data_IF_663354188073
#
_entry.id   IF_663354188073
#
_cell.length_a   1.000
_cell.length_b   1.000
_cell.length_c   1.000
_cell.angle_alpha   90.00
_cell.angle_beta   90.00
_cell.angle_gamma   90.00
#
_symmetry.space_group_name_H-M   'P 1'
#
loop_
_entity.id
_entity.type
_entity.pdbx_description
1 polymer ?
#
# COMPACT_ATOMS: atom_id res chain seq x y z
N UNK A 1 -15.57 15.07 10.29
CA UNK A 1 -15.70 13.81 10.81
C UNK A 1 -14.49 13.48 12.02
N UNK A 2 -14.63 13.09 13.23
CA UNK A 2 -14.12 12.55 14.21
C UNK A 2 -13.38 11.51 14.25
N UNK A 3 -12.75 10.63 15.23
CA UNK A 3 -12.16 9.38 15.55
C UNK A 3 -13.39 8.50 15.18
N UNK A 4 -14.24 9.04 16.42
CA UNK A 4 -15.52 8.02 16.98
C UNK A 4 -16.33 7.68 15.77
N UNK A 5 -16.43 8.60 14.74
CA UNK A 5 -17.30 8.53 14.00
C UNK A 5 -16.61 8.21 12.52
N UNK A 6 -15.49 7.70 12.25
CA UNK A 6 -15.01 6.75 11.69
C UNK A 6 -14.54 5.75 11.90
N UNK A 7 -14.34 5.27 13.15
CA UNK A 7 -14.49 3.88 13.60
C UNK A 7 -16.58 3.67 13.46
N UNK A 8 -17.03 4.28 14.05
CA UNK A 8 -18.42 3.86 13.26
C UNK A 8 -19.04 3.21 12.03
N UNK A 9 -18.38 4.64 11.41
CA UNK A 9 -18.27 4.23 9.87
C UNK A 9 -17.76 3.05 9.15
N UNK A 10 -16.08 2.78 9.36
CA UNK A 10 -15.98 1.23 9.72
C UNK A 10 -16.54 -0.02 9.99
N UNK A 11 -17.48 0.18 11.28
CA UNK A 11 -17.82 -0.78 11.56
C UNK A 11 -19.25 -1.42 10.88
N UNK A 12 -19.95 -0.25 10.18
CA UNK A 12 -21.12 -0.33 9.31
C UNK A 12 -20.50 -0.96 8.10
N UNK A 13 -19.33 -0.60 7.68
CA UNK A 13 -18.67 -1.04 6.17
C UNK A 13 -18.27 -2.68 6.28
N UNK A 14 -17.82 -3.51 7.33
CA UNK A 14 -16.85 -3.80 7.40
C UNK A 14 -17.69 -5.29 8.13
N UNK A 15 -18.43 -4.60 8.96
CA UNK A 15 -19.27 -6.01 9.93
C UNK A 15 -20.92 -6.08 10.22
N UNK A 16 -21.12 -4.88 9.77
CA UNK A 16 -22.65 -4.93 9.51
C UNK A 16 -23.25 -5.32 8.49
N UNK A 17 -24.68 -5.62 9.15
CA UNK A 17 -25.85 -6.57 8.46
C UNK A 17 -26.43 -5.90 7.74
N UNK A 18 -26.58 -4.58 8.35
CA UNK A 18 -28.11 -3.67 8.02
C UNK A 18 -27.56 -2.90 6.74
N UNK A 19 -28.15 -3.12 5.16
CA UNK A 19 -27.77 -2.50 3.85
C UNK A 19 -28.01 -0.80 4.04
N UNK A 20 -28.87 -0.29 4.90
CA UNK A 20 -29.15 1.21 4.86
C UNK A 20 -28.34 1.36 5.08
N UNK A 21 -27.58 1.08 6.61
CA UNK A 21 -26.48 1.72 7.18
C UNK A 21 -24.97 1.58 6.32
N UNK A 22 -24.91 0.23 5.91
CA UNK A 22 -24.07 -0.01 4.53
C UNK A 22 -23.82 1.05 3.53
N UNK A 23 -25.08 0.88 2.62
CA UNK A 23 -24.81 2.33 1.76
C UNK A 23 -25.01 3.82 2.39
N UNK A 24 -25.39 3.96 3.67
CA UNK A 24 -25.06 5.66 4.07
C UNK A 24 -23.76 5.17 4.68
N UNK A 25 -22.99 4.46 4.95
CA UNK A 25 -21.58 4.86 4.73
C UNK A 25 -20.65 4.71 3.96
N UNK A 26 -20.93 4.10 3.02
CA UNK A 26 -20.20 4.09 1.20
C UNK A 26 -20.41 5.53 0.85
N UNK A 27 -21.70 6.04 1.06
CA UNK A 27 -22.15 7.71 1.10
C UNK A 27 -20.91 8.19 1.73
N UNK A 28 -20.53 8.37 3.34
CA UNK A 28 -20.25 8.86 3.49
C UNK A 28 -18.69 8.82 3.28
N UNK A 29 -18.40 7.95 3.14
CA UNK A 29 -16.67 7.48 2.85
C UNK A 29 -15.86 8.23 1.18
N UNK A 30 -17.32 8.28 0.33
CA UNK A 30 -17.27 8.63 -1.13
C UNK A 30 -17.10 10.61 -0.48
N UNK A 31 -17.75 10.97 0.47
CA UNK A 31 -17.28 12.35 1.05
C UNK A 31 -16.39 12.82 1.28
N UNK A 32 -15.72 11.87 2.64
CA UNK A 32 -14.46 12.17 3.40
C UNK A 32 -13.29 12.13 1.90
N UNK A 33 -13.34 11.01 0.76
CA UNK A 33 -12.41 11.01 0.05
C UNK A 33 -12.23 12.16 -0.67
N UNK A 34 -13.31 12.78 -0.99
CA UNK A 34 -13.64 14.19 -1.83
C UNK A 34 -12.87 15.36 -0.65
N UNK A 35 -13.11 15.26 0.29
CA UNK A 35 -13.01 16.43 1.16
C UNK A 35 -10.99 16.16 1.50
N UNK A 36 -11.39 17.60 1.37
CA UNK A 36 -9.76 18.49 1.81
C UNK A 36 -8.96 17.25 3.01
N UNK A 37 -9.60 17.09 3.82
CA UNK A 37 -9.38 16.41 5.40
C UNK A 37 -8.76 14.76 4.88
N UNK A 38 -9.34 14.08 3.58
CA UNK A 38 -9.32 12.95 3.35
C UNK A 38 -8.20 12.48 4.30
N UNK A 39 -6.52 12.81 3.54
CA UNK A 39 -5.52 12.54 4.13
C UNK A 39 -5.03 12.65 5.49
N UNK A 40 -4.99 14.14 6.20
CA UNK A 40 -5.94 13.89 7.48
C UNK A 40 -6.08 13.16 8.39
N UNK A 41 -7.44 13.04 7.85
CA UNK A 41 -8.18 11.45 8.55
C UNK A 41 -7.65 10.06 8.42
N UNK A 42 -7.24 9.91 7.02
CA UNK A 42 -6.31 8.73 6.89
C UNK A 42 -5.24 8.77 8.21
N UNK A 43 -4.22 9.67 8.05
CA UNK A 43 -3.33 9.51 9.14
C UNK A 43 -3.78 9.03 10.67
N UNK A 44 -4.89 10.09 10.84
CA UNK A 44 -5.46 9.37 11.98
C UNK A 44 -5.74 8.45 12.23
N UNK A 45 -6.56 7.88 11.54
CA UNK A 45 -6.88 6.14 11.59
C UNK A 45 -6.09 5.21 11.70
N UNK A 46 -4.76 5.60 10.84
CA UNK A 46 -3.58 4.84 10.91
C UNK A 46 -2.91 4.89 12.05
N UNK A 47 -2.89 5.57 12.88
CA UNK A 47 -1.58 6.88 14.25
C UNK A 47 -2.80 6.11 15.42
N UNK A 48 -4.01 6.38 15.10
CA UNK A 48 -5.07 6.46 16.69
C UNK A 48 -6.05 5.28 16.57
N UNK A 49 -6.06 4.61 15.24
CA UNK A 49 -7.37 3.93 14.92
C UNK A 49 -7.56 2.60 15.96
N UNK A 50 -8.41 2.31 16.37
CA UNK A 50 -8.11 0.93 17.76
C UNK A 50 -8.14 -0.56 17.09
N UNK A 51 -8.61 -0.67 15.99
CA UNK A 51 -8.77 -1.91 15.18
C UNK A 51 -8.16 -1.49 13.96
N UNK A 52 -7.63 -3.09 13.77
CA UNK A 52 -7.54 -3.43 12.01
C UNK A 52 -8.14 -2.97 10.83
N UNK A 53 -9.61 -2.73 11.10
CA UNK A 53 -10.85 -2.22 10.24
C UNK A 53 -10.63 -0.73 9.68
N UNK A 54 -10.35 -0.10 10.99
CA UNK A 54 -9.91 1.55 10.98
C UNK A 54 -8.63 1.71 9.93
N UNK A 55 -7.60 0.90 10.34
CA UNK A 55 -6.43 1.02 9.73
C UNK A 55 -6.73 0.62 7.71
N UNK A 56 -7.86 -0.17 7.64
CA UNK A 56 -8.21 -0.79 6.05
C UNK A 56 -9.04 0.23 5.63
N UNK A 57 -9.76 0.40 6.73
CA UNK A 57 -10.71 1.94 5.93
C UNK A 57 -9.75 3.37 5.63
N UNK A 58 -8.15 3.62 6.20
CA UNK A 58 -7.46 4.80 5.95
C UNK A 58 -6.55 4.40 4.59
N UNK A 59 -6.49 3.05 4.16
CA UNK A 59 -5.66 2.55 3.37
C UNK A 59 -6.59 2.23 2.13
N UNK A 60 -8.02 2.29 2.21
CA UNK A 60 -8.57 2.26 0.98
C UNK A 60 -9.72 3.55 0.77
N UNK A 61 -9.47 4.79 1.83
CA UNK A 61 -9.42 6.03 1.43
C UNK A 61 -8.18 6.69 0.42
N UNK A 62 -6.97 6.21 0.92
CA UNK A 62 -6.12 6.50 0.77
C UNK A 62 -5.72 5.59 -1.12
N UNK A 63 -6.04 4.50 -1.46
CA UNK A 63 -6.50 3.95 -2.56
C UNK A 63 -7.15 4.69 -3.47
N UNK A 64 -8.10 5.22 -3.02
CA UNK A 64 -9.22 6.05 -3.92
C UNK A 64 -8.62 7.43 -4.04
N UNK A 65 -8.07 7.77 -3.63
CA UNK A 65 -7.70 9.63 -3.39
C UNK A 65 -6.35 9.30 -4.34
N UNK A 66 -5.41 8.14 -4.64
CA UNK A 66 -4.17 8.15 -5.04
C UNK A 66 -4.59 8.02 -6.41
N UNK A 67 -5.76 7.33 -6.68
CA UNK A 67 -5.94 6.72 -8.32
C UNK A 67 -7.26 7.90 -8.83
N UNK A 68 -7.68 8.50 -8.46
CA UNK A 68 -8.78 9.58 -8.69
C UNK A 68 -8.20 10.03 -9.79
N UNK A 69 -9.11 10.65 -10.55
CA UNK A 69 -9.47 11.42 -11.91
C UNK A 69 -8.47 12.43 -12.10
N UNK A 70 -8.49 13.40 -11.41
CA UNK A 70 -7.64 14.36 -10.94
C UNK A 70 -6.32 14.42 -10.19
N UNK A 71 -5.04 13.73 -10.45
CA UNK A 71 -4.03 13.40 -9.37
C UNK A 71 -4.08 14.66 -9.32
N UNK A 72 -3.14 13.87 -7.15
CA UNK A 72 -2.32 14.87 -6.73
C UNK A 72 -1.65 15.44 -6.55
N UNK A 73 -0.86 16.72 -6.31
CA UNK A 73 -0.06 17.19 -6.64
C UNK A 73 1.66 16.58 -6.65
N UNK A 74 2.33 16.58 -7.22
CA UNK A 74 3.79 15.46 -6.96
C UNK A 74 4.06 15.27 -6.03
N UNK A 75 4.30 16.25 -5.07
CA UNK A 75 5.09 16.15 -3.62
C UNK A 75 3.92 16.15 -2.71
N UNK A 76 2.23 15.84 -2.86
CA UNK A 76 1.37 15.39 -1.85
C UNK A 76 1.53 13.50 -2.01
N UNK A 77 1.59 13.34 -3.47
CA UNK A 77 2.08 11.53 -4.16
C UNK A 77 3.21 11.21 -3.41
N UNK A 78 4.52 11.85 -3.18
CA UNK A 78 5.29 11.36 -2.46
C UNK A 78 5.49 11.16 -1.26
N UNK A 79 4.70 12.28 -0.39
CA UNK A 79 4.16 12.37 0.84
C UNK A 79 3.64 10.96 1.33
N UNK A 80 2.56 10.83 0.69
CA UNK A 80 1.70 10.04 0.57
C UNK A 80 2.19 8.27 0.72
N UNK A 81 3.28 8.27 0.02
CA UNK A 81 4.03 6.86 -0.51
C UNK A 81 4.85 6.75 0.76
N UNK A 82 5.77 7.89 1.13
CA UNK A 82 6.55 7.77 1.98
C UNK A 82 6.36 7.64 3.51
N UNK A 83 5.23 8.11 4.05
CA UNK A 83 4.65 7.73 5.17
C UNK A 83 3.82 6.31 5.26
N UNK A 84 3.18 6.12 4.35
CA UNK A 84 2.99 4.70 4.45
C UNK A 84 4.29 3.64 4.70
N UNK A 85 5.06 3.62 3.49
CA UNK A 85 6.93 3.16 3.59
C UNK A 85 7.10 3.35 5.70
N UNK A 86 7.30 4.54 5.56
CA UNK A 86 8.04 4.19 7.13
C UNK A 86 6.67 4.23 8.18
N UNK A 87 5.43 4.16 7.82
CA UNK A 87 3.79 3.34 9.02
C UNK A 87 4.36 1.85 8.84
N UNK A 88 4.62 1.16 7.94
CA UNK A 88 4.64 0.13 7.60
C UNK A 88 6.22 -0.58 8.26
N UNK A 89 6.70 0.10 8.46
CA UNK A 89 8.43 0.09 8.69
C UNK A 89 8.33 0.15 10.05
N UNK A 90 7.78 1.21 10.73
CA UNK A 90 7.72 1.28 12.12
C UNK A 90 6.45 0.26 12.94
N UNK A 91 5.60 -0.24 12.05
CA UNK A 91 4.43 -1.43 12.69
C UNK A 91 4.56 -2.70 11.51
N UNK A 92 5.25 -3.23 11.55
CA UNK A 92 5.45 -4.63 11.04
C UNK A 92 4.61 -5.78 11.34
N UNK A 93 4.21 -5.57 12.61
CA UNK A 93 2.92 -6.43 13.21
C UNK A 93 1.72 -5.92 12.66
N UNK A 94 1.68 -5.32 11.76
CA UNK A 94 -0.28 -4.62 11.67
C UNK A 94 -0.63 -5.69 10.75
N UNK A 95 -2.01 -6.23 11.29
CA UNK A 95 -2.76 -7.36 10.54
C UNK A 95 -2.32 -7.52 8.73
N UNK A 96 -2.32 -8.67 8.37
CA UNK A 96 -1.71 -8.32 6.65
C UNK A 96 -2.34 -8.31 5.99
N UNK A 97 -3.38 -8.14 6.16
CA UNK A 97 -4.26 -7.74 5.09
C UNK A 97 -4.11 -6.14 5.27
N UNK A 98 -4.34 -5.42 6.29
CA UNK A 98 -3.87 -3.85 6.21
C UNK A 98 -2.49 -3.62 5.52
N UNK A 99 -1.28 -4.48 6.28
CA UNK A 99 -0.06 -4.58 5.12
C UNK A 99 -0.04 -4.49 3.83
N UNK A 100 -1.13 -5.52 3.24
CA UNK A 100 -1.35 -5.64 1.76
C UNK A 100 -2.21 -4.52 1.23
N UNK A 101 -3.30 -4.06 1.98
CA UNK A 101 -3.52 -2.76 0.95
C UNK A 101 -2.94 -1.29 1.10
N UNK A 102 -1.92 -1.56 2.57
CA UNK A 102 -1.13 -0.10 2.04
C UNK A 102 -0.14 -0.12 1.01
N UNK A 103 0.49 -1.72 0.81
CA UNK A 103 1.47 -1.44 0.37
C UNK A 103 0.60 -1.61 -1.82
N UNK A 104 -0.53 -2.13 -1.61
CA UNK A 104 -1.08 -1.85 -2.78
C UNK A 104 -1.43 -0.45 -3.22
N UNK A 105 -1.34 0.66 -2.49
CA UNK A 105 -1.57 1.31 -2.39
C UNK A 105 -0.35 2.33 -2.96
N UNK A 106 0.87 1.99 -2.41
CA UNK A 106 2.48 2.11 -3.13
C UNK A 106 2.62 1.65 -4.37
N UNK A 107 2.10 0.58 -4.86
CA UNK A 107 2.55 0.47 -5.98
C UNK A 107 0.98 1.00 -7.06
N UNK A 108 0.09 1.42 -6.75
CA UNK A 108 -0.36 2.36 -7.62
C UNK A 108 0.19 3.85 -7.67
N UNK A 109 0.61 4.05 -6.69
CA UNK A 109 1.33 5.32 -6.78
C UNK A 109 2.06 5.21 -7.68
N UNK A 110 3.28 4.33 -7.84
CA UNK A 110 4.32 3.85 -7.99
C UNK A 110 4.23 3.89 -9.69
N UNK A 111 3.47 2.96 -10.13
CA UNK A 111 2.99 3.36 -11.58
C UNK A 111 2.36 4.17 -12.32
N UNK A 112 1.69 5.31 -11.59
CA UNK A 112 0.85 6.20 -11.73
C UNK A 112 2.49 7.09 -11.73
N UNK A 113 2.94 7.34 -11.21
CA UNK A 113 4.44 8.06 -10.79
C UNK A 113 5.65 8.35 -12.02
N UNK A 114 5.51 6.77 -12.31
CA UNK A 114 6.45 6.00 -12.97
C UNK A 114 7.44 6.76 -13.77
N UNK A 115 7.14 7.31 -14.86
CA UNK A 115 7.77 8.63 -15.74
C UNK A 115 7.99 10.07 -15.05
N UNK A 116 7.52 10.05 -13.78
CA UNK A 116 7.40 11.92 -12.96
C UNK A 116 8.80 12.02 -12.35
N UNK A 117 9.00 13.01 -12.92
CA UNK A 117 10.59 13.21 -12.54
C UNK A 117 10.40 14.60 -11.30
N UNK A 118 11.57 14.66 -10.60
CA UNK A 118 11.62 15.51 -9.48
C UNK A 118 12.86 16.13 -9.38
N UNK A 119 13.21 16.96 -9.26
CA UNK A 119 15.33 17.13 -9.27
C UNK A 119 15.60 16.75 -10.41
N UNK A 120 15.37 16.13 -11.64
CA UNK A 120 16.35 15.52 -12.16
C UNK A 120 16.21 14.00 -12.25
N UNK A 121 15.54 13.55 -11.17
CA UNK A 121 15.01 12.04 -11.00
C UNK A 121 14.05 11.56 -10.71
N UNK A 122 13.70 10.34 -11.51
CA UNK A 122 12.05 9.53 -11.40
C UNK A 122 11.99 9.09 -9.72
N UNK A 123 11.98 9.95 -9.51
CA UNK A 123 10.96 9.77 -7.70
C UNK A 123 10.73 8.29 -7.61
N UNK A 124 9.72 8.08 -8.20
CA UNK A 124 8.85 7.07 -7.67
C UNK A 124 9.95 5.47 -8.39
N UNK A 125 10.48 5.49 -9.01
CA UNK A 125 11.38 4.36 -9.32
C UNK A 125 12.86 4.27 -7.79
N UNK A 126 13.25 5.26 -7.08
CA UNK A 126 13.58 4.88 -5.94
C UNK A 126 12.68 3.88 -4.45
N UNK A 127 11.81 3.48 -5.36
CA UNK A 127 11.17 2.02 -4.43
C UNK A 127 12.07 1.12 -4.17
N UNK A 128 12.82 0.66 -5.31
CA UNK A 128 13.71 -0.21 -5.43
C UNK A 128 14.20 -0.32 -4.34
N UNK A 129 15.13 0.90 -3.97
CA UNK A 129 16.40 1.50 -3.06
C UNK A 129 15.64 1.04 -2.07
N UNK A 130 14.32 1.48 -1.31
CA UNK A 130 13.78 1.44 -0.16
C UNK A 130 13.33 0.09 0.49
N UNK A 131 12.57 -0.75 -0.78
CA UNK A 131 12.51 -2.22 -0.81
C UNK A 131 13.69 -3.13 -0.18
N UNK A 132 15.21 -2.51 -0.75
CA UNK A 132 16.31 -3.41 -0.17
C UNK A 132 16.54 -3.14 1.37
N UNK A 133 15.94 -1.64 1.83
CA UNK A 133 16.55 -1.89 3.46
C UNK A 133 15.55 -2.46 3.85
N UNK A 134 13.83 -3.22 3.59
CA UNK A 134 13.31 -3.91 4.13
C UNK A 134 13.66 -5.28 4.27
N UNK A 135 14.12 -5.73 2.98
CA UNK A 135 14.62 -7.21 3.04
C UNK A 135 15.71 -7.11 3.83
N UNK A 136 16.55 -6.26 4.32
CA UNK A 136 17.45 -6.22 5.26
C UNK A 136 17.30 -5.93 7.09
N UNK A 137 15.86 -5.66 6.82
CA UNK A 137 15.57 -5.55 8.43
C UNK A 137 15.33 -7.02 8.87
N UNK A 138 14.02 -7.36 9.92
CA UNK A 138 14.00 -8.59 10.90
C UNK A 138 13.10 -9.35 9.63
N UNK A 139 12.37 -9.88 10.00
CA UNK A 139 12.10 -11.51 9.00
C UNK A 139 10.68 -10.76 8.48
N UNK A 140 10.15 -9.89 9.81
CA UNK A 140 8.50 -9.21 9.49
C UNK A 140 8.88 -7.98 8.15
N UNK A 141 9.87 -7.48 8.75
CA UNK A 141 10.24 -6.26 7.59
C UNK A 141 10.80 -7.11 6.25
N UNK A 142 11.72 -8.12 5.92
CA UNK A 142 11.72 -8.88 4.92
C UNK A 142 10.43 -9.42 4.21
N UNK A 143 9.57 -9.66 5.22
CA UNK A 143 8.03 -10.29 4.48
C UNK A 143 7.59 -8.84 3.44
N UNK A 144 7.69 -8.01 4.81
CA UNK A 144 7.13 -6.34 3.83
C UNK A 144 7.71 -6.41 2.50
N UNK A 145 8.74 -6.52 2.63
CA UNK A 145 9.30 -6.04 1.50
C UNK A 145 8.96 -7.32 0.01
N UNK A 146 9.11 -8.24 0.50
CA UNK A 146 9.32 -9.22 -0.41
C UNK A 146 6.96 -8.77 -0.96
N UNK A 147 6.51 -8.50 0.13
CA UNK A 147 5.13 -8.17 -0.64
C UNK A 147 4.95 -7.05 -1.68
N UNK A 148 5.76 -6.02 -1.33
CA UNK A 148 6.15 -4.84 -1.58
C UNK A 148 6.51 -5.07 -3.30
N UNK A 149 7.52 -6.10 -3.78
CA UNK A 149 8.38 -6.71 -4.82
C UNK A 149 7.12 -7.13 -5.64
N UNK A 150 6.57 -8.31 -4.52
CA UNK A 150 5.21 -8.89 -5.42
C UNK A 150 4.30 -7.78 -5.98
N UNK A 151 3.81 -7.11 -5.21
CA UNK A 151 2.50 -5.93 -5.58
C UNK A 151 2.85 -5.17 -6.67
N UNK A 152 4.53 -4.84 -6.84
CA UNK A 152 4.71 -3.74 -7.89
C UNK A 152 5.14 -4.59 -9.36
N UNK A 153 5.09 -5.55 -9.41
CA UNK A 153 5.73 -6.67 -10.14
C UNK A 153 3.66 -6.56 -10.77
N UNK A 154 2.92 -7.13 -9.67
CA UNK A 154 1.41 -7.18 -10.37
C UNK A 154 0.85 -6.61 -10.79
N UNK A 155 1.01 -4.68 -10.29
CA UNK A 155 0.06 -4.00 -10.42
C UNK A 155 1.31 -3.20 -11.90
N UNK A 156 2.34 -3.33 -12.17
CA UNK A 156 2.83 -2.92 -13.56
C UNK A 156 2.68 -3.64 -14.75
N UNK A 157 1.71 -4.61 -14.38
CA UNK A 157 1.14 -6.11 -15.02
C UNK A 157 -0.06 -5.95 -15.44
N UNK A 158 -0.79 -5.05 -14.12
CA UNK A 158 -2.42 -4.81 -14.67
C UNK A 158 -2.73 -4.00 -15.31
N UNK A 159 -3.42 -4.55 -16.47
CA UNK A 159 -3.78 -3.86 -17.26
C UNK A 159 -4.96 -2.68 -16.95
N UNK A 160 -4.90 -1.52 -16.77
CA UNK A 160 -5.96 -0.42 -16.91
C UNK A 160 -6.91 0.21 -17.94
N UNK A 161 -8.35 -0.60 -17.82
CA UNK A 161 -8.81 -0.18 -19.06
C UNK A 161 -9.54 0.76 -19.05
N UNK A 162 -9.46 2.14 -17.96
CA UNK A 162 -9.90 3.11 -17.66
C UNK A 162 -8.95 4.33 -18.70
N UNK A 163 -7.86 3.97 -19.15
CA UNK A 163 -6.75 4.66 -19.25
C UNK A 163 -6.18 3.83 -20.46
N UNK A 164 -5.51 5.54 -21.51
CA UNK A 164 -4.93 4.79 -22.64
C UNK A 164 -4.06 3.44 -22.77
N UNK A 165 -4.36 2.34 -23.67
CA UNK A 165 -3.36 1.52 -23.49
C UNK A 165 -2.40 1.56 -23.60
N UNK A 166 -1.66 2.56 -24.81
CA UNK A 166 -0.22 3.48 -24.91
C UNK A 166 0.35 3.98 -23.49
N UNK A 167 0.17 4.39 -22.68
CA UNK A 167 0.57 4.67 -21.38
C UNK A 167 0.82 3.43 -20.76
N UNK A 168 -0.02 2.44 -20.27
CA UNK A 168 0.12 1.54 -19.80
C UNK A 168 1.46 -0.02 -20.42
N UNK A 169 1.34 0.48 -21.84
CA UNK A 169 2.39 -0.01 -22.54
C UNK A 169 3.57 -0.08 -21.96
N UNK A 170 3.85 1.43 -22.02
CA UNK A 170 5.01 2.41 -21.87
C UNK A 170 5.41 2.01 -20.41
N UNK A 171 4.99 1.92 -19.54
CA UNK A 171 5.50 2.15 -17.94
C UNK A 171 5.84 0.65 -18.31
N UNK A 172 5.02 -0.33 -18.67
CA UNK A 172 5.04 -2.05 -18.10
C UNK A 172 6.81 -2.30 -18.92
N UNK A 173 7.05 -1.99 -20.39
CA UNK A 173 8.06 -1.86 -21.39
C UNK A 173 9.40 -1.75 -20.44
N UNK A 174 8.99 -0.43 -19.62
CA UNK A 174 10.02 0.34 -18.87
C UNK A 174 10.46 -0.28 -17.63
N UNK A 175 9.08 -0.68 -17.55
CA UNK A 175 9.43 -1.69 -15.70
C UNK A 175 10.47 -3.05 -15.82
N UNK A 176 9.85 -3.70 -17.00
CA UNK A 176 10.52 -5.09 -17.59
C UNK A 176 11.84 -4.98 -18.11
N UNK A 177 12.25 -3.38 -18.76
CA UNK A 177 13.40 -3.38 -18.76
C UNK A 177 14.40 -2.90 -17.83
N UNK A 178 13.98 -1.96 -17.15
CA UNK A 178 14.80 -0.76 -16.06
C UNK A 178 14.88 -1.90 -14.71
N UNK A 179 13.93 -2.89 -14.18
CA UNK A 179 13.61 -3.04 -12.87
C UNK A 179 13.29 -4.89 -12.26
N UNK A 180 12.28 -5.39 -13.19
CA UNK A 180 11.80 -6.55 -13.44
C UNK A 180 13.06 -7.84 -13.27
N UNK A 181 14.47 -7.46 -13.93
CA UNK A 181 15.63 -8.41 -13.53
C UNK A 181 16.16 -8.24 -12.01
N UNK A 182 16.32 -6.98 -11.96
CA UNK A 182 16.91 -6.77 -10.43
C UNK A 182 15.77 -7.48 -9.37
N UNK A 183 14.56 -7.40 -9.32
CA UNK A 183 14.00 -7.58 -8.78
C UNK A 183 13.96 -9.13 -8.85
N UNK A 184 13.46 -9.95 -9.95
CA UNK A 184 13.92 -11.61 -9.48
C UNK A 184 15.63 -11.82 -8.97
N UNK A 185 16.88 -11.56 -8.98
CA UNK A 185 17.41 -11.54 -9.03
C UNK A 185 17.99 -11.49 -7.22
N UNK A 186 17.10 -10.29 -6.71
CA UNK A 186 16.64 -10.28 -5.37
C UNK A 186 15.70 -11.86 -4.93
N UNK A 187 14.79 -11.79 -5.32
CA UNK A 187 14.15 -12.82 -4.81
C UNK A 187 14.71 -14.20 -5.07
N UNK A 188 15.77 -14.72 -5.94
CA UNK A 188 16.06 -15.64 -5.89
C UNK A 188 17.37 -15.46 -4.92
N UNK A 189 17.86 -14.83 -4.60
CA UNK A 189 18.78 -14.72 -3.80
C UNK A 189 18.19 -14.99 -2.31
N UNK A 190 16.81 -14.20 -1.85
CA UNK A 190 16.50 -14.34 -0.85
C UNK A 190 15.83 -16.05 -0.23
N UNK A 191 15.60 -16.82 -1.72
CA UNK A 191 15.12 -18.16 -1.70
C UNK A 191 16.29 -18.86 -1.65
N UNK A 192 17.65 -18.84 -1.91
CA UNK A 192 18.48 -19.52 -1.59
C UNK A 192 18.52 -19.22 0.03
N UNK A 193 19.14 -17.69 0.47
CA UNK A 193 18.88 -17.87 1.68
C UNK A 193 18.08 -18.67 2.10
N UNK A 194 16.96 -18.13 2.30
CA UNK A 194 15.93 -19.37 2.91
C UNK A 194 16.28 -21.00 2.78
N UNK A 195 16.83 -21.73 1.86
CA UNK A 195 17.03 -22.78 1.72
C UNK A 195 18.72 -23.24 2.39
N UNK A 196 19.32 -22.20 2.39
CA UNK A 196 20.21 -22.42 3.45
C UNK A 196 20.31 -22.24 4.93
N UNK A 197 19.36 -21.43 5.20
CA UNK A 197 19.14 -21.45 6.87
C UNK A 197 17.70 -20.95 6.59
N UNK A 198 16.35 -22.60 6.87
CA UNK A 198 15.32 -22.07 6.94
C UNK A 198 14.77 -21.05 7.68
N UNK A 199 13.60 -19.93 7.27
CA UNK A 199 13.27 -19.33 8.21
C UNK A 199 12.46 -20.08 9.27
N UNK A 200 13.06 -19.46 10.52
CA UNK A 200 12.08 -20.07 12.02
C UNK A 200 11.09 -19.96 12.18
N UNK A 201 9.91 -20.11 10.99
CA UNK A 201 8.49 -19.59 10.90
C UNK A 201 8.16 -20.46 12.32
N UNK A 202 8.22 -21.07 13.10
CA UNK A 202 8.13 -21.12 14.70
C UNK A 202 7.97 -20.70 15.39
N UNK A 203 8.25 -19.37 15.61
CA UNK A 203 8.33 -18.51 16.50
C UNK A 203 6.35 -18.72 17.43
N UNK A 204 6.29 -19.75 18.49
CA UNK A 204 5.48 -19.48 19.04
C UNK A 204 4.13 -18.54 19.88
N UNK A 205 3.98 -17.12 19.38
CA UNK A 205 3.55 -16.68 19.52
C UNK A 205 1.93 -15.94 18.24
N UNK A 206 1.33 -16.64 18.38
CA UNK A 206 -0.58 -16.74 17.90
C UNK A 206 -0.91 -18.30 18.38
N UNK A 207 -1.06 -19.28 19.25
CA UNK A 207 -1.88 -19.92 20.01
C UNK A 207 -2.87 -18.94 20.70
N UNK A 208 -3.62 -18.12 20.53
CA UNK A 208 -4.91 -17.64 20.62
C UNK A 208 -5.28 -16.53 19.79
N UNK A 209 -6.46 -16.71 18.89
CA UNK A 209 -7.70 -16.96 19.65
C UNK A 209 -8.67 -17.91 18.90
N UNK A 210 -9.08 -18.62 19.33
CA UNK A 210 -10.67 -19.47 19.08
C UNK A 210 -11.40 -17.97 19.42
#
# INVERSE_FOLDING_TARGET
MSLAELEVLCTHLYVGTDLTERIEAEKALLELIDSPECLSKCQLLLEQGTTSYAQLLAATCLSKLVTRINPLPIEQRIDIRNYILNYVASQPKLAPFVIQALIQVIAKLTKLGWFEVQKDEFVFREIIADVKKFLQGTVEHCIIGVIILCELTQEMNLVDYSRPSAKHRKIATSFRDTSLKDILVLACSLLKQVLAKPLNLQDQDQQSLV
#
